data_IF_241394805590
#
_entry.id   IF_241394805590
#
_cell.length_a   1.000
_cell.length_b   1.000
_cell.length_c   1.000
_cell.angle_alpha   90.00
_cell.angle_beta   90.00
_cell.angle_gamma   90.00
#
_symmetry.space_group_name_H-M   'P 1'
#
loop_
_entity.id
_entity.type
_entity.pdbx_description
1 polymer ?
#
# COMPACT_ATOMS: atom_id res chain seq x y z
N UNK A 1 10.89 11.61 0.26
CA UNK A 1 10.65 9.94 -0.83
C UNK A 1 9.64 10.13 -1.15
N UNK A 2 9.79 9.85 -2.92
CA UNK A 2 8.77 10.12 -3.82
C UNK A 2 7.19 9.32 -3.51
N UNK A 3 7.47 8.04 -3.16
CA UNK A 3 6.27 7.10 -2.49
C UNK A 3 5.29 7.40 -1.73
N UNK A 4 6.19 7.72 -0.53
CA UNK A 4 5.28 8.35 0.83
C UNK A 4 4.48 9.31 0.44
N UNK A 5 5.44 10.68 -0.15
CA UNK A 5 5.07 11.79 -0.95
C UNK A 5 3.13 11.80 -0.90
N UNK A 6 3.47 11.11 -2.51
CA UNK A 6 2.42 10.54 -3.47
C UNK A 6 1.19 10.06 -3.02
N UNK A 7 1.00 9.33 -1.55
CA UNK A 7 0.31 8.48 -1.03
C UNK A 7 -0.62 9.47 -0.14
N UNK A 8 0.52 10.11 0.41
CA UNK A 8 0.21 11.33 1.46
C UNK A 8 -1.03 12.27 1.17
N UNK A 9 -0.54 12.81 -0.31
CA UNK A 9 -0.96 13.54 -1.44
C UNK A 9 -2.30 13.38 -1.71
N UNK A 10 -2.37 12.02 -2.04
CA UNK A 10 -3.57 11.20 -2.68
C UNK A 10 -4.55 11.13 -1.50
N UNK A 11 -4.00 11.01 -0.38
CA UNK A 11 -5.09 11.05 0.77
C UNK A 11 -5.54 12.17 1.34
N UNK A 12 -4.61 13.33 0.99
CA UNK A 12 -5.27 14.97 1.51
C UNK A 12 -6.14 15.50 0.52
N UNK A 13 -6.47 14.90 -0.57
CA UNK A 13 -7.87 14.82 -1.73
C UNK A 13 -8.97 14.34 -1.28
N UNK A 14 -8.55 13.79 -0.14
CA UNK A 14 -10.06 12.59 -0.76
C UNK A 14 -10.76 13.24 1.24
N UNK A 15 -11.47 12.54 1.12
CA UNK A 15 -12.59 12.77 2.67
C UNK A 15 -12.18 11.78 3.40
N UNK A 16 -12.12 10.99 3.51
CA UNK A 16 -11.88 9.95 4.36
C UNK A 16 -10.43 8.96 4.23
N UNK A 17 -9.82 8.17 5.04
CA UNK A 17 -8.97 7.44 5.43
C UNK A 17 -9.61 6.05 4.20
N UNK A 18 -10.46 5.87 4.04
CA UNK A 18 -10.69 4.63 3.28
C UNK A 18 -11.12 5.16 1.65
N UNK A 19 -11.46 6.01 1.42
CA UNK A 19 -11.59 6.56 0.11
C UNK A 19 -9.74 6.64 -0.55
N UNK A 20 -9.36 7.05 0.41
CA UNK A 20 -7.71 7.70 -0.08
C UNK A 20 -7.12 6.16 -0.07
N UNK A 21 -7.16 4.92 0.60
CA UNK A 21 -7.21 3.64 0.57
C UNK A 21 -7.48 3.46 -1.13
N UNK A 22 -9.09 3.30 -1.55
CA UNK A 22 -9.01 2.96 -2.57
C UNK A 22 -8.81 4.04 -3.28
N UNK A 23 -8.44 4.92 -3.51
CA UNK A 23 -8.08 5.77 -4.52
C UNK A 23 -6.79 5.50 -5.49
N UNK A 24 -5.76 5.15 -4.07
CA UNK A 24 -4.37 4.61 -4.00
C UNK A 24 -4.07 3.33 -4.64
N UNK A 25 -5.39 2.27 -4.55
CA UNK A 25 -5.43 1.13 -5.31
C UNK A 25 -5.98 1.21 -6.59
N UNK A 26 -6.74 1.46 -6.83
CA UNK A 26 -7.17 2.27 -8.40
C UNK A 26 -6.74 2.95 -9.12
N UNK A 27 -5.24 3.71 -8.61
CA UNK A 27 -4.42 4.58 -9.31
C UNK A 27 -3.22 3.59 -9.68
N UNK A 28 -2.87 2.69 -8.65
CA UNK A 28 -2.15 1.51 -8.87
C UNK A 28 -2.17 0.70 -10.07
N UNK A 29 -4.04 0.67 -10.32
CA UNK A 29 -4.77 -0.63 -11.26
C UNK A 29 -4.39 -0.11 -12.77
N UNK A 30 -4.74 0.96 -13.11
CA UNK A 30 -4.67 1.72 -14.05
C UNK A 30 -3.19 1.82 -14.63
N UNK A 31 -2.05 2.40 -14.22
CA UNK A 31 -0.87 2.33 -13.91
C UNK A 31 -0.08 0.96 -15.02
N UNK A 32 -0.80 -0.22 -13.63
CA UNK A 32 -0.78 -1.53 -14.70
C UNK A 32 -1.33 -1.61 -15.69
N UNK A 33 -2.64 -1.23 -15.89
CA UNK A 33 -3.05 -1.22 -16.63
C UNK A 33 -2.15 -0.60 -18.32
N UNK A 34 -2.18 0.80 -18.36
CA UNK A 34 -1.53 1.93 -18.95
C UNK A 34 -0.08 1.29 -19.48
N UNK A 35 0.62 1.28 -18.29
CA UNK A 35 2.02 1.75 -18.24
C UNK A 35 3.13 0.03 -18.06
N UNK A 36 2.30 -0.67 -17.42
CA UNK A 36 3.22 -1.90 -16.91
C UNK A 36 4.40 -1.27 -16.16
N UNK A 37 4.22 0.08 -15.40
CA UNK A 37 5.77 0.63 -14.69
C UNK A 37 5.37 -0.10 -13.27
N UNK A 38 4.39 -0.48 -12.49
CA UNK A 38 4.28 -0.14 -11.43
C UNK A 38 5.75 -1.28 -10.59
N UNK A 39 6.13 -1.29 -11.20
CA UNK A 39 7.41 -2.54 -10.63
C UNK A 39 8.18 -1.70 -10.30
N UNK A 40 8.95 -0.19 -10.53
CA UNK A 40 9.43 0.62 -10.23
C UNK A 40 9.60 1.40 -9.08
N UNK A 41 7.41 1.01 -8.90
CA UNK A 41 7.60 1.47 -7.09
C UNK A 41 6.89 0.53 -5.97
N UNK A 42 7.33 -0.59 -6.79
CA UNK A 42 7.01 -1.69 -5.51
C UNK A 42 8.18 -2.47 -4.81
N UNK A 43 8.07 -1.77 -3.92
CA UNK A 43 9.41 -1.78 -2.34
C UNK A 43 9.44 -3.23 -2.45
N UNK A 44 8.49 -3.94 -2.29
CA UNK A 44 8.00 -5.80 -1.99
C UNK A 44 9.03 -6.32 -3.16
N UNK A 45 8.62 -6.19 -4.38
CA UNK A 45 9.45 -6.70 -5.28
C UNK A 45 10.71 -6.25 -5.45
N UNK A 46 11.16 -4.97 -4.76
CA UNK A 46 12.85 -4.78 -4.58
C UNK A 46 13.08 -5.43 -3.36
N UNK A 47 12.59 -5.43 -2.28
CA UNK A 47 12.87 -6.01 -1.15
C UNK A 47 13.52 -8.02 -1.50
N UNK A 48 12.18 -8.39 -2.44
CA UNK A 48 12.46 -9.60 -2.62
C UNK A 48 13.80 -9.83 -4.14
N UNK A 49 13.95 -9.13 -4.43
CA UNK A 49 14.87 -9.07 -5.44
C UNK A 49 16.67 -8.80 -4.58
N UNK A 50 16.52 -8.29 -3.74
CA UNK A 50 17.47 -7.92 -2.69
C UNK A 50 17.52 -8.68 -1.55
N UNK A 51 16.76 -9.48 -1.42
CA UNK A 51 16.82 -10.03 -0.37
C UNK A 51 18.18 -11.26 0.18
N UNK A 52 18.79 -11.31 -0.23
CA UNK A 52 19.93 -12.19 -0.20
C UNK A 52 21.27 -11.56 -0.71
N UNK A 53 21.28 -10.39 -1.47
CA UNK A 53 22.65 -9.63 -2.12
C UNK A 53 22.62 -7.83 -1.47
N UNK A 54 21.42 -7.66 -0.59
CA UNK A 54 21.66 -6.05 -0.63
C UNK A 54 21.17 -5.91 1.14
N UNK A 55 21.72 -6.09 2.26
CA UNK A 55 21.30 -5.89 3.21
C UNK A 55 20.82 -4.57 3.37
N UNK A 56 21.51 -3.42 2.71
CA UNK A 56 21.45 -2.05 3.41
C UNK A 56 20.07 -1.30 2.24
N UNK A 57 20.22 -2.47 0.95
CA UNK A 57 18.47 -1.92 0.27
C UNK A 57 17.32 -2.75 0.97
N UNK A 58 17.66 -3.74 1.86
CA UNK A 58 16.28 -4.53 2.77
C UNK A 58 15.77 -3.47 3.88
N UNK A 59 17.06 -3.04 4.73
CA UNK A 59 16.40 -2.05 5.55
C UNK A 59 16.05 -0.96 5.17
N UNK A 60 16.36 -0.45 3.93
CA UNK A 60 16.10 0.95 3.28
C UNK A 60 14.36 0.37 3.22
N UNK A 61 14.06 -0.59 2.17
CA UNK A 61 12.66 -0.80 2.03
C UNK A 61 11.84 -0.70 3.09
N UNK A 62 12.45 -2.03 4.12
CA UNK A 62 11.78 -1.77 5.96
C UNK A 62 11.11 -0.68 6.01
N UNK A 63 12.40 0.45 6.16
CA UNK A 63 12.05 1.61 6.69
C UNK A 63 10.75 2.37 6.18
N UNK A 64 11.08 2.12 4.49
CA UNK A 64 9.66 2.07 3.96
C UNK A 64 8.22 1.69 4.36
N UNK A 65 8.61 0.96 4.75
CA UNK A 65 7.28 0.08 4.73
C UNK A 65 6.49 0.78 6.33
N UNK A 66 7.75 0.69 7.29
CA UNK A 66 7.57 0.68 8.68
C UNK A 66 6.50 2.54 8.42
N UNK A 67 7.13 3.67 7.47
CA UNK A 67 6.84 4.71 7.44
C UNK A 67 5.25 4.79 6.63
N UNK A 68 4.73 4.02 6.06
CA UNK A 68 3.77 3.88 5.56
C UNK A 68 2.56 3.55 6.39
N UNK A 69 3.00 2.24 6.81
CA UNK A 69 2.45 1.37 8.32
C UNK A 69 1.68 2.57 9.73
N UNK A 70 3.09 3.36 9.65
CA UNK A 70 2.58 4.53 10.88
C UNK A 70 1.91 5.60 10.33
N UNK A 71 1.97 5.70 9.02
CA UNK A 71 1.03 6.64 8.46
C UNK A 71 -0.49 6.48 9.07
N UNK A 72 -0.41 4.97 8.24
CA UNK A 72 -2.06 3.94 8.27
C UNK A 72 -2.49 4.42 10.09
N UNK A 73 -1.46 3.89 10.92
CA UNK A 73 -1.81 3.52 12.03
C UNK A 73 -1.98 5.18 12.49
N UNK A 74 -1.62 6.03 12.43
CA UNK A 74 -2.10 7.33 12.84
C UNK A 74 -3.27 7.94 12.00
N UNK A 75 -3.88 7.60 10.98
CA UNK A 75 -5.08 7.41 10.54
C UNK A 75 -5.91 6.89 11.26
N UNK A 76 -5.84 5.69 11.52
CA UNK A 76 -6.63 4.73 12.21
C UNK A 76 -6.90 5.34 13.34
N UNK A 77 -6.10 5.83 14.00
CA UNK A 77 -6.00 6.15 15.85
C UNK A 77 -7.34 7.20 15.72
N UNK A 78 -6.94 8.22 14.47
CA UNK A 78 -7.88 9.54 14.62
C UNK A 78 -8.99 8.89 14.33
N UNK A 79 -8.96 8.02 13.88
CA UNK A 79 -11.15 7.68 13.43
C UNK A 79 -11.40 6.78 14.74
N UNK A 80 -10.96 6.95 15.82
CA UNK A 80 -10.95 6.11 16.88
C UNK A 80 -11.11 4.25 17.36
N UNK A 81 -9.63 3.87 16.61
CA UNK A 81 -9.65 2.45 16.99
C UNK A 81 -8.18 3.04 17.59
N UNK A 82 -7.72 1.66 18.98
CA UNK A 82 -6.90 2.11 19.47
C UNK A 82 -5.38 1.60 18.98
N UNK A 83 -4.63 1.80 19.88
CA UNK A 83 -3.26 1.63 19.21
C UNK A 83 -2.99 0.32 18.48
N UNK A 84 -3.02 -1.27 19.24
CA UNK A 84 -2.76 -2.03 19.04
C UNK A 84 -3.32 -2.66 17.75
N UNK A 85 -4.94 -2.51 17.88
CA UNK A 85 -5.80 -2.57 16.71
C UNK A 85 -5.30 -2.10 15.61
N UNK A 86 -4.85 -0.61 15.82
CA UNK A 86 -4.77 0.34 14.31
C UNK A 86 -3.40 -0.39 13.94
N UNK A 87 -2.27 -0.88 14.78
CA UNK A 87 -1.01 -1.33 14.33
C UNK A 87 -1.86 -2.80 13.69
N UNK A 88 -2.72 -3.51 13.78
CA UNK A 88 -2.95 -5.07 13.19
C UNK A 88 -3.81 -4.59 11.98
N UNK A 89 -4.63 -3.85 12.19
CA UNK A 89 -5.16 -3.09 11.05
C UNK A 89 -4.17 -2.84 9.47
N UNK A 90 -3.38 -1.59 9.94
CA UNK A 90 -2.37 -0.96 9.26
C UNK A 90 -1.64 -1.75 8.30
N UNK A 91 -1.02 -2.95 9.36
CA UNK A 91 0.06 -4.09 8.89
C UNK A 91 -1.05 -4.95 7.47
N UNK A 92 -2.18 -5.53 7.76
CA UNK A 92 -3.39 -6.04 7.29
C UNK A 92 -3.22 -5.12 5.95
N UNK A 93 -3.55 -3.56 5.86
CA UNK A 93 -4.08 -3.16 4.93
C UNK A 93 -2.57 -3.16 3.79
N UNK A 94 -1.29 -3.24 4.47
CA UNK A 94 -0.01 -2.80 3.31
C UNK A 94 0.32 -4.21 2.76
N UNK A 95 -0.55 -5.60 3.68
CA UNK A 95 0.09 -6.50 3.31
C UNK A 95 -0.98 -7.16 1.82
N UNK A 96 -2.22 -6.26 2.25
CA UNK A 96 -3.07 -7.11 0.84
C UNK A 96 -2.83 -6.59 -0.17
N UNK A 97 -2.12 -4.41 0.02
CA UNK A 97 -1.94 -3.62 -0.98
C UNK A 97 -0.61 -4.47 -1.36
N UNK A 98 0.34 -5.22 -0.83
CA UNK A 98 1.65 -4.94 -1.93
C UNK A 98 1.39 -6.67 -2.27
N UNK A 99 0.20 -7.61 -1.76
CA UNK A 99 -0.50 -8.72 -2.39
C UNK A 99 -1.07 -8.61 -3.69
N UNK A 100 -1.79 -7.38 -3.59
CA UNK A 100 -2.29 -7.30 -4.73
C UNK A 100 -1.96 -6.82 -6.08
N UNK A 101 -0.40 -5.69 -5.61
CA UNK A 101 0.22 -5.35 -6.63
C UNK A 101 1.59 -6.55 -7.35
N UNK A 102 1.96 -7.35 -6.28
CA UNK A 102 2.25 -8.72 -7.58
C UNK A 102 1.66 -9.31 -7.97
N UNK A 103 0.21 -9.82 -7.41
CA UNK A 103 -0.67 -10.67 -8.50
C UNK A 103 -1.26 -9.70 -9.64
N UNK A 104 -1.21 -8.19 -9.60
CA UNK A 104 -1.43 -7.60 -10.50
C UNK A 104 -0.33 -7.31 -12.02
N UNK A 105 0.96 -7.28 -10.91
CA UNK A 105 1.67 -7.30 -12.15
C UNK A 105 2.33 -9.08 -12.94
N UNK A 106 1.77 -9.59 -12.00
CA UNK A 106 1.96 -11.44 -13.06
C UNK A 106 1.00 -11.59 -13.65
N UNK A 107 0.42 -11.27 -12.83
CA UNK A 107 -1.26 -11.02 -14.48
C UNK A 107 -1.29 -10.35 -15.82
N UNK A 108 -0.16 -9.21 -15.63
CA UNK A 108 -0.29 -8.28 -16.59
C UNK A 108 -1.24 -7.23 -16.67
N UNK A 109 -2.24 -7.51 -15.48
CA UNK A 109 -3.72 -6.17 -16.18
C UNK A 109 -3.82 -5.96 -14.05
N UNK A 110 -4.89 -4.67 -14.11
CA UNK A 110 -5.01 -4.37 -12.67
C UNK A 110 -6.38 -4.78 -12.10
N UNK A 111 -6.63 -5.93 -12.33
CA UNK A 111 -8.15 -6.52 -11.63
C UNK A 111 -8.22 -6.96 -10.14
N UNK A 112 -6.43 -7.23 -9.79
CA UNK A 112 -6.20 -7.80 -8.44
C UNK A 112 -6.46 -6.31 -7.35
N UNK A 113 -5.82 -5.54 -8.62
CA UNK A 113 -5.81 -4.44 -7.37
C UNK A 113 -7.03 -3.65 -7.20
N UNK A 114 -7.89 -3.96 -8.36
CA UNK A 114 -9.28 -3.20 -7.97
C UNK A 114 -10.63 -4.33 -7.44
N UNK A 115 -9.99 -5.54 -7.21
CA UNK A 115 -10.50 -6.17 -5.99
C UNK A 115 -10.12 -5.91 -4.54
N UNK A 116 -8.74 -5.70 -4.28
CA UNK A 116 -8.54 -5.09 -3.13
C UNK A 116 -9.56 -3.62 -2.58
N UNK A 117 -9.09 -3.15 -4.16
CA UNK A 117 -9.95 -1.55 -3.70
C UNK A 117 -11.55 -1.75 -2.91
N UNK A 118 -12.31 -2.35 -3.28
CA UNK A 118 -13.31 -2.96 -3.26
C UNK A 118 -13.77 -3.54 -2.14
N UNK A 119 -12.56 -4.11 -1.82
CA UNK A 119 -12.75 -4.93 -0.58
C UNK A 119 -12.06 -4.37 0.96
N UNK A 120 -10.97 -3.79 0.82
CA UNK A 120 -10.27 -3.06 1.79
C UNK A 120 -10.78 -2.15 2.86
N UNK A 121 -12.11 -1.42 2.80
CA UNK A 121 -13.08 -1.40 3.74
C UNK A 121 -13.70 -1.83 4.69
N UNK A 122 -13.79 -3.57 4.57
CA UNK A 122 -14.15 -4.68 5.14
C UNK A 122 -13.23 -4.70 6.28
N UNK A 123 -11.55 -4.39 5.83
CA UNK A 123 -10.97 -4.73 6.69
C UNK A 123 -11.14 -3.67 7.99
N UNK A 124 -11.45 -2.37 8.19
CA UNK A 124 -11.56 -1.43 8.65
C UNK A 124 -13.28 -1.00 9.23
N UNK A 125 -13.84 -1.68 9.04
CA UNK A 125 -15.33 -1.90 9.27
C UNK A 125 -15.46 -3.00 10.05
N UNK A 126 -14.78 -3.66 10.47
CA UNK A 126 -15.38 -4.94 11.78
C UNK A 126 -15.68 -4.59 13.09
#
# INVERSE_FOLDING_TARGET
>A
MKIINHIKDTFMQCRSFIEGLEKNLLCMADLVDTEKKLRDISIGLIALETYSSSPNLMQECHLVFETIINFYIEELVKSGLNKQKALEIATLIESLTEGAITLSLTAGEGTPLRIAAKNIKYLIMQ
#
